data_IF_753026364851
#
_entry.id   IF_753026364851
#
_cell.length_a   1.000
_cell.length_b   1.000
_cell.length_c   1.000
_cell.angle_alpha   90.00
_cell.angle_beta   90.00
_cell.angle_gamma   90.00
#
_symmetry.space_group_name_H-M   'P 1'
#
loop_
_entity.id
_entity.type
_entity.pdbx_description
1 polymer ?
#
# COMPACT_ATOMS: atom_id res chain seq x y z
N UNK A 1 -19.27 7.33 7.72
CA UNK A 1 -19.04 5.89 7.71
C UNK A 1 -17.57 5.85 8.44
N UNK A 2 -17.32 4.40 7.69
CA UNK A 2 -15.43 4.32 8.38
C UNK A 2 -14.62 4.12 7.23
N UNK A 3 -14.08 5.05 6.83
CA UNK A 3 -13.22 4.86 5.70
C UNK A 3 -12.02 4.47 6.18
N UNK A 4 -10.69 3.72 5.01
CA UNK A 4 -9.59 3.66 5.37
C UNK A 4 -9.01 3.90 4.30
N UNK A 5 -7.93 5.09 4.47
CA UNK A 5 -6.76 5.15 3.40
C UNK A 5 -5.63 4.05 2.94
N UNK A 6 -5.74 3.66 2.07
CA UNK A 6 -4.14 2.43 1.74
C UNK A 6 -3.00 2.96 1.22
N UNK A 7 -1.90 2.62 1.37
CA UNK A 7 -0.63 3.40 1.40
C UNK A 7 0.21 2.56 0.54
N UNK A 8 0.59 2.06 -0.95
CA UNK A 8 1.44 1.24 -1.33
C UNK A 8 3.03 2.08 -1.54
N UNK A 9 4.10 1.36 -0.69
CA UNK A 9 5.61 2.10 -0.95
C UNK A 9 6.42 1.14 -1.55
N UNK A 10 7.46 1.80 -1.92
CA UNK A 10 8.11 0.79 -2.96
C UNK A 10 7.87 -0.37 -3.89
N UNK A 11 9.04 -1.28 -4.60
CA UNK A 11 8.61 -2.38 -5.31
C UNK A 11 7.44 -3.35 -4.54
N UNK A 12 7.91 -3.81 -3.35
CA UNK A 12 7.06 -4.93 -2.97
C UNK A 12 5.93 -4.28 -2.20
N UNK A 13 5.68 -3.22 -1.78
CA UNK A 13 4.56 -2.94 -1.73
C UNK A 13 3.69 -2.82 -2.77
N UNK A 14 4.01 -2.11 -3.77
CA UNK A 14 3.36 -1.92 -4.95
C UNK A 14 2.57 -3.28 -5.84
N UNK A 15 3.37 -4.04 -5.50
CA UNK A 15 2.87 -5.74 -6.20
C UNK A 15 2.02 -6.02 -5.23
N UNK A 16 2.42 -6.36 -3.88
CA UNK A 16 1.21 -6.25 -2.78
C UNK A 16 0.24 -6.18 -2.73
N UNK A 17 -0.10 -4.45 -2.89
CA UNK A 17 -0.99 -4.27 -3.17
C UNK A 17 -1.81 -4.04 -3.84
N UNK A 18 -1.17 -3.83 -5.22
CA UNK A 18 -1.85 -4.39 -6.60
C UNK A 18 -2.97 -6.30 -6.54
N UNK A 19 -1.99 -6.88 -5.78
CA UNK A 19 -2.97 -7.83 -5.56
C UNK A 19 -3.66 -8.31 -4.94
N UNK A 20 -3.61 -7.24 -3.47
CA UNK A 20 -4.85 -6.88 -3.15
C UNK A 20 -5.98 -6.51 -3.67
N UNK A 21 -5.70 -5.19 -4.13
CA UNK A 21 -7.09 -4.44 -5.05
C UNK A 21 -7.47 -5.35 -5.83
N UNK A 22 -6.77 -6.18 -5.97
CA UNK A 22 -7.36 -7.60 -7.48
C UNK A 22 -8.68 -8.63 -6.42
N UNK A 23 -7.86 -8.85 -5.85
CA UNK A 23 -8.82 -9.79 -4.94
C UNK A 23 -10.08 -9.04 -4.37
N UNK A 24 -9.60 -8.27 -3.79
CA UNK A 24 -11.16 -7.32 -3.29
C UNK A 24 -11.83 -6.71 -4.11
N UNK A 25 -11.45 -6.23 -5.25
CA UNK A 25 -12.58 -6.04 -6.16
C UNK A 25 -13.30 -6.83 -6.68
N UNK A 26 -12.63 -8.41 -6.79
CA UNK A 26 -13.41 -9.62 -7.14
C UNK A 26 -14.15 -9.93 -6.56
N UNK A 27 -14.27 -9.77 -5.21
CA UNK A 27 -15.06 -10.09 -4.33
C UNK A 27 -16.16 -9.23 -4.00
N UNK A 28 -16.07 -7.97 -4.19
CA UNK A 28 -17.09 -6.80 -4.22
C UNK A 28 -17.73 -6.85 -5.94
N UNK A 29 -16.79 -7.15 -6.67
CA UNK A 29 -17.45 -7.38 -8.45
C UNK A 29 -17.39 -6.32 -8.78
N UNK A 30 -16.72 -5.60 -8.40
CA UNK A 30 -16.14 -3.92 -9.30
C UNK A 30 -14.99 -4.72 -9.90
N UNK A 31 -15.38 -4.62 -11.24
CA UNK A 31 -14.39 -4.43 -12.71
C UNK A 31 -12.95 -3.79 -12.50
N UNK A 32 -11.61 -3.86 -13.49
CA UNK A 32 -11.09 -3.46 -13.17
C UNK A 32 -10.89 -1.56 -14.10
N UNK A 33 -12.04 -1.03 -14.47
CA UNK A 33 -12.68 -0.43 -15.12
C UNK A 33 -13.33 0.82 -14.10
N UNK A 34 -13.67 0.36 -12.97
CA UNK A 34 -14.13 0.92 -11.50
C UNK A 34 -15.86 0.53 -11.71
N UNK A 35 -16.24 -0.49 -12.77
CA UNK A 35 -17.97 -0.46 -12.58
C UNK A 35 -18.37 -1.91 -11.46
N UNK A 36 -19.17 -1.64 -10.83
CA UNK A 36 -20.07 -2.83 -10.52
C UNK A 36 -20.70 -3.75 -11.31
N UNK A 37 -20.56 -5.23 -11.05
CA UNK A 37 -21.52 -5.72 -11.70
C UNK A 37 -22.49 -6.76 -10.84
N UNK A 38 -23.65 -6.37 -11.48
CA UNK A 38 -24.58 -6.57 -10.23
C UNK A 38 -24.62 -8.70 -11.01
N UNK A 39 -24.98 -9.40 -9.55
CA UNK A 39 -25.88 -10.26 -9.65
C UNK A 39 -26.86 -10.97 -9.65
N UNK A 40 -27.84 -11.82 -10.21
CA UNK A 40 -28.69 -12.42 -10.45
C UNK A 40 -29.72 -12.62 -8.96
N UNK A 41 -28.69 -12.77 -8.17
CA UNK A 41 -29.10 -12.49 -6.18
C UNK A 41 -29.26 -11.37 -5.77
N UNK A 42 -30.33 -10.44 -5.61
CA UNK A 42 -30.48 -9.70 -4.73
C UNK A 42 -29.50 -9.42 -3.36
N UNK A 43 -30.17 -10.52 -2.56
CA UNK A 43 -29.66 -10.69 -1.07
C UNK A 43 -27.41 -10.58 -1.37
N UNK A 44 -26.80 -11.16 -2.32
CA UNK A 44 -25.38 -11.04 -2.53
C UNK A 44 -25.28 -9.59 -3.23
N UNK A 45 -25.95 -9.31 -3.87
CA UNK A 45 -25.74 -7.46 -4.39
C UNK A 45 -25.88 -6.95 -3.16
N UNK A 46 -26.87 -7.13 -1.81
CA UNK A 46 -26.78 -6.06 -0.64
C UNK A 46 -25.34 -6.59 0.11
N UNK A 47 -24.56 -7.22 -0.51
CA UNK A 47 -23.95 -8.12 1.01
C UNK A 47 -22.60 -7.35 0.19
N UNK A 48 -22.46 -7.45 -1.02
CA UNK A 48 -21.24 -6.73 -1.97
C UNK A 48 -21.16 -5.48 -1.76
N UNK A 49 -22.18 -4.83 -1.37
CA UNK A 49 -22.48 -3.27 -1.39
C UNK A 49 -22.58 -2.67 0.02
N UNK A 50 -22.25 -3.93 0.32
CA UNK A 50 -21.97 -3.38 2.12
C UNK A 50 -20.86 -2.80 2.78
N UNK A 51 -20.56 -1.78 2.75
CA UNK A 51 -19.01 -1.02 3.38
C UNK A 51 -18.30 -1.36 1.89
N UNK A 52 -18.97 -0.81 1.17
CA UNK A 52 -17.45 -0.65 0.09
C UNK A 52 -17.01 0.43 0.59
N UNK A 53 -17.62 1.52 0.91
CA UNK A 53 -17.30 2.50 1.25
C UNK A 53 -15.77 2.87 1.69
N UNK A 54 -15.51 2.20 2.47
CA UNK A 54 -14.22 1.95 3.57
C UNK A 54 -12.94 1.93 2.65
N UNK A 55 -13.17 1.16 1.33
CA UNK A 55 -12.13 1.02 0.48
C UNK A 55 -12.45 2.03 -0.58
N UNK A 56 -13.20 2.27 -1.11
CA UNK A 56 -13.71 2.58 -2.05
C UNK A 56 -14.29 4.04 -2.31
N UNK A 57 -13.98 4.96 -3.22
CA UNK A 57 -15.08 6.02 -2.96
C UNK A 57 -15.64 6.12 -4.57
N UNK A 58 -17.30 6.31 -4.17
CA UNK A 58 -18.19 6.21 -5.13
C UNK A 58 -17.86 7.61 -6.07
N UNK A 59 -17.82 7.54 -7.33
CA UNK A 59 -17.52 8.32 -8.52
C UNK A 59 -19.31 8.57 -8.94
N UNK A 60 -18.98 9.38 -10.33
CA UNK A 60 -19.90 9.56 -11.12
C UNK A 60 -20.30 7.97 -11.64
N UNK A 61 -21.34 7.67 -12.00
CA UNK A 61 -22.12 6.46 -12.82
C UNK A 61 -21.93 4.75 -12.07
N UNK A 62 -21.62 5.25 -11.31
CA UNK A 62 -21.44 3.42 -10.00
C UNK A 62 -20.12 3.14 -10.59
N UNK A 63 -18.72 4.03 -10.71
CA UNK A 63 -17.80 4.09 -10.89
C UNK A 63 -17.37 3.87 -9.38
N UNK A 64 -16.36 2.70 -8.34
CA UNK A 64 -16.03 2.66 -7.38
C UNK A 64 -14.17 3.30 -8.09
N UNK A 65 -13.91 3.71 -7.02
CA UNK A 65 -12.49 4.25 -7.26
C UNK A 65 -11.64 3.95 -5.62
N UNK A 66 -10.60 2.92 -5.63
CA UNK A 66 -10.07 3.22 -4.40
C UNK A 66 -9.03 4.17 -3.89
N UNK A 67 -9.42 4.16 -2.55
CA UNK A 67 -8.99 5.04 -1.95
C UNK A 67 -7.57 4.78 -1.50
N UNK A 68 -6.68 4.63 -2.32
CA UNK A 68 -5.11 3.99 -2.76
C UNK A 68 -4.09 5.75 -2.95
N UNK A 69 -3.02 5.17 -2.26
CA UNK A 69 -2.17 6.19 -2.52
C UNK A 69 -1.03 5.42 -3.05
N UNK A 70 -0.13 5.06 -4.19
CA UNK A 70 0.92 4.09 -4.62
C UNK A 70 2.19 5.15 -5.10
N UNK A 71 3.08 4.69 -3.99
CA UNK A 71 4.44 5.57 -3.58
C UNK A 71 5.43 4.57 -4.41
N UNK A 72 6.88 5.40 -5.29
CA UNK A 72 8.06 4.46 -4.95
C UNK A 72 8.77 5.65 -5.22
N UNK A 73 10.39 5.20 -5.51
CA UNK A 73 11.09 6.03 -5.92
C UNK A 73 12.24 5.86 -6.95
N UNK A 74 11.22 5.02 -7.56
CA UNK A 74 11.64 4.69 -8.92
C UNK A 74 10.50 4.78 -9.77
N UNK A 75 10.37 5.16 -11.20
CA UNK A 75 9.41 5.03 -12.08
C UNK A 75 8.86 3.55 -12.41
N UNK A 76 9.76 2.60 -12.72
CA UNK A 76 9.87 1.64 -13.39
C UNK A 76 8.57 0.77 -12.67
N UNK A 77 8.15 0.70 -11.26
CA UNK A 77 7.03 -0.04 -10.50
C UNK A 77 5.68 0.82 -11.12
N UNK A 78 5.41 1.97 -11.47
CA UNK A 78 4.96 2.84 -11.67
C UNK A 78 3.87 2.16 -13.63
N UNK A 79 4.60 1.99 -14.48
CA UNK A 79 5.00 1.62 -15.56
C UNK A 79 4.48 0.04 -15.55
N UNK A 80 4.88 -0.56 -14.59
CA UNK A 80 4.49 -1.95 -14.52
C UNK A 80 2.69 -1.59 -14.23
N UNK A 81 2.67 -0.61 -12.99
CA UNK A 81 0.94 -0.93 -12.86
C UNK A 81 0.06 -0.14 -14.22
N UNK A 82 0.48 0.65 -14.57
CA UNK A 82 0.06 1.45 -15.96
C UNK A 82 -0.42 0.14 -17.43
N UNK A 83 0.86 -0.29 -17.18
CA UNK A 83 0.63 -1.04 -18.15
C UNK A 83 -0.19 -2.40 -18.02
N UNK A 84 -0.62 -2.20 -16.48
CA UNK A 84 -1.30 -3.87 -15.86
C UNK A 84 -2.65 -3.68 -16.10
N UNK A 85 -3.08 -4.78 -15.70
CA UNK A 85 -4.57 -5.00 -15.67
C UNK A 85 -5.62 -4.02 -14.72
N UNK A 86 -5.00 -3.33 -13.87
CA UNK A 86 -5.54 -2.09 -13.07
C UNK A 86 -5.39 -1.00 -13.45
N UNK A 87 -4.61 -0.28 -14.57
CA UNK A 87 -4.32 0.90 -15.09
C UNK A 87 -5.49 2.34 -15.52
N UNK A 88 -6.06 1.38 -14.83
CA UNK A 88 -7.69 2.88 -15.17
C UNK A 88 -8.57 2.70 -13.98
N UNK A 89 -7.80 1.79 -12.91
CA UNK A 89 -8.63 1.39 -11.54
C UNK A 89 -8.36 2.68 -10.61
N UNK A 90 -7.24 2.93 -10.35
CA UNK A 90 -6.63 3.87 -10.06
C UNK A 90 -6.42 5.29 -10.02
N UNK A 91 -6.73 6.59 -9.32
CA UNK A 91 -6.73 8.37 -9.74
C UNK A 91 -5.09 8.57 -10.44
N UNK A 92 -5.06 8.77 -11.45
CA UNK A 92 -3.66 9.17 -11.78
C UNK A 92 -3.04 10.01 -10.55
N UNK A 93 -4.03 10.85 -10.23
CA UNK A 93 -3.21 11.56 -9.44
C UNK A 93 -2.36 11.36 -8.06
N UNK A 94 -3.14 10.49 -7.85
CA UNK A 94 -2.57 8.89 -6.38
C UNK A 94 -1.32 8.12 -6.97
N UNK A 95 -0.54 8.67 -8.09
CA UNK A 95 0.69 7.93 -8.13
C UNK A 95 1.95 8.68 -8.43
N UNK A 96 2.47 8.97 -7.11
CA UNK A 96 3.95 9.69 -6.84
C UNK A 96 5.26 8.98 -7.29
N UNK A 97 5.99 9.23 -8.18
CA UNK A 97 7.51 8.46 -8.10
C UNK A 97 8.30 9.52 -8.21
N UNK A 98 9.56 9.28 -7.61
CA UNK A 98 11.06 9.58 -8.10
C UNK A 98 11.87 9.31 -9.10
N UNK A 99 12.64 10.33 -9.50
CA UNK A 99 13.91 9.68 -10.70
C UNK A 99 14.69 8.79 -10.14
N UNK A 100 15.16 8.56 -8.67
CA UNK A 100 16.27 8.08 -8.59
C UNK A 100 15.54 6.96 -7.23
N UNK A 101 16.09 5.68 -7.56
CA UNK A 101 15.98 4.49 -6.46
C UNK A 101 16.83 5.35 -5.23
N UNK A 102 16.32 4.56 -4.23
CA UNK A 102 16.70 4.55 -2.74
C UNK A 102 18.25 3.34 -2.99
N UNK A 103 18.02 2.50 -3.79
CA UNK A 103 19.09 1.56 -3.63
C UNK A 103 19.64 0.46 -2.72
N UNK A 104 18.76 0.09 -2.23
CA UNK A 104 18.52 -0.76 -1.02
C UNK A 104 19.44 0.15 -0.10
N UNK A 105 18.94 0.89 0.08
CA UNK A 105 19.76 1.98 1.40
C UNK A 105 18.90 2.55 2.24
N UNK A 106 18.62 2.35 3.52
CA UNK A 106 17.27 3.00 4.29
C UNK A 106 17.26 4.37 4.50
N UNK A 107 18.42 4.91 4.85
CA UNK A 107 19.14 6.11 5.08
C UNK A 107 18.57 7.03 3.91
N UNK A 108 18.81 6.49 2.81
CA UNK A 108 18.67 7.21 1.63
C UNK A 108 17.08 7.43 1.13
N UNK A 109 16.22 6.56 1.22
CA UNK A 109 14.74 6.62 1.21
C UNK A 109 14.16 7.04 2.71
N UNK A 110 15.29 7.50 3.84
CA UNK A 110 14.82 8.44 4.85
C UNK A 110 14.78 9.61 5.45
N UNK A 111 16.18 9.98 4.57
CA UNK A 111 16.40 11.40 4.98
C UNK A 111 16.90 11.83 3.21
N UNK A 112 17.21 11.31 2.23
CA UNK A 112 17.94 12.17 1.27
C UNK A 112 16.43 12.03 0.25
N UNK A 113 16.50 11.16 -0.89
CA UNK A 113 15.44 10.77 -1.56
C UNK A 113 13.91 10.81 -1.14
N UNK A 114 13.84 10.03 -0.34
CA UNK A 114 12.25 9.82 0.15
C UNK A 114 12.13 11.35 0.91
N UNK A 115 12.72 12.01 1.34
CA UNK A 115 12.36 13.68 2.11
C UNK A 115 12.19 14.50 0.94
N UNK A 116 12.82 14.80 -0.52
CA UNK A 116 12.11 15.19 -1.34
C UNK A 116 10.62 14.71 -2.06
N UNK A 117 10.44 13.27 -1.50
CA UNK A 117 8.96 12.87 -2.07
C UNK A 117 7.69 12.89 -0.85
N UNK A 118 8.34 13.11 0.34
CA UNK A 118 7.42 13.33 1.42
C UNK A 118 6.37 14.48 1.20
N UNK A 119 6.62 15.67 0.94
CA UNK A 119 5.81 16.36 0.94
C UNK A 119 4.48 16.39 -0.06
N UNK A 120 4.65 15.80 -1.62
CA UNK A 120 4.30 15.59 -2.56
C UNK A 120 3.48 14.65 -2.18
N UNK A 121 3.52 13.56 -1.48
CA UNK A 121 2.96 12.33 -0.88
C UNK A 121 1.76 12.79 0.26
N UNK A 122 2.49 13.22 1.23
CA UNK A 122 1.50 14.15 2.22
C UNK A 122 -0.10 14.77 1.50
N UNK A 123 0.51 15.65 0.96
CA UNK A 123 -0.59 16.55 -0.35
C UNK A 123 -1.64 15.59 -0.69
N UNK A 124 -1.18 14.41 -1.29
CA UNK A 124 -2.36 13.27 -1.94
C UNK A 124 -2.81 12.74 -0.40
N UNK A 125 -1.97 12.52 0.38
CA UNK A 125 -2.84 11.18 1.71
C UNK A 125 -3.56 12.44 2.23
N UNK A 126 -3.39 13.99 2.26
CA UNK A 126 -4.23 14.88 2.85
C UNK A 126 -5.88 14.81 2.25
N UNK A 127 -5.89 14.90 1.15
CA UNK A 127 -6.94 15.03 -0.10
C UNK A 127 -7.44 13.88 0.17
N UNK A 128 -6.74 12.74 -0.20
CA UNK A 128 -8.01 11.30 0.21
C UNK A 128 -8.58 11.56 1.41
N UNK A 129 -7.65 11.70 2.91
CA UNK A 129 -8.08 11.77 3.96
C UNK A 129 -9.17 13.02 4.32
N UNK A 130 -9.88 14.24 3.42
CA UNK A 130 -10.45 15.08 3.33
C UNK A 130 -11.59 14.35 2.74
N UNK A 131 -11.27 14.01 1.73
CA UNK A 131 -12.02 12.98 0.56
C UNK A 131 -13.09 12.13 1.50
N UNK A 132 -12.92 11.67 2.87
CA UNK A 132 -13.57 10.71 4.08
C UNK A 132 -14.67 11.55 4.48
N UNK A 133 -15.78 10.77 5.04
CA UNK A 133 -16.83 11.92 5.99
C UNK A 133 -15.98 11.33 7.32
N UNK A 134 -15.55 10.29 7.54
CA UNK A 134 -15.34 9.79 8.91
C UNK A 134 -13.77 8.69 8.58
N UNK A 135 -12.33 9.44 7.91
CA UNK A 135 -11.32 8.21 8.36
C UNK A 135 -11.13 7.54 9.76
N UNK A 136 -10.92 6.16 9.17
CA UNK A 136 -10.68 5.81 10.44
C UNK A 136 -9.16 5.85 10.72
N UNK A 137 -8.44 5.42 10.20
CA UNK A 137 -6.83 5.41 9.85
C UNK A 137 -6.38 4.75 8.24
N UNK A 138 -5.01 4.32 8.59
CA UNK A 138 -3.85 4.19 7.26
C UNK A 138 -3.62 3.14 7.55
N UNK A 139 -3.58 1.82 6.25
CA UNK A 139 -3.40 0.85 5.59
C UNK A 139 -2.07 1.09 4.95
N UNK A 140 -0.59 0.64 5.54
CA UNK A 140 0.10 0.85 4.79
C UNK A 140 0.69 -0.80 4.28
N UNK A 141 1.54 -0.60 3.03
CA UNK A 141 1.74 -1.76 2.34
C UNK A 141 3.50 -1.87 2.30
N UNK A 142 4.44 -2.44 2.72
CA UNK A 142 6.00 -2.05 1.97
C UNK A 142 6.66 -3.29 2.87
N UNK A 143 7.17 -3.10 2.29
CA UNK A 143 8.93 -3.74 2.60
C UNK A 143 9.86 -3.74 3.68
N UNK A 144 10.17 -4.21 5.11
CA UNK A 144 11.57 -3.81 5.38
C UNK A 144 12.90 -3.83 5.01
N UNK A 145 13.02 -5.14 4.28
CA UNK A 145 14.27 -5.19 3.34
C UNK A 145 14.79 -3.96 2.66
N UNK A 146 13.88 -3.63 1.62
CA UNK A 146 14.12 -2.86 0.88
C UNK A 146 14.47 -1.02 1.24
N UNK A 147 15.17 -0.51 0.08
CA UNK A 147 15.63 1.13 0.87
C UNK A 147 14.43 1.91 0.45
N UNK A 148 13.11 1.75 -0.42
CA UNK A 148 12.26 2.85 -0.22
C UNK A 148 10.85 2.03 0.68
N UNK A 149 10.90 1.07 0.60
CA UNK A 149 9.74 0.36 1.29
C UNK A 149 10.31 0.48 2.41
N UNK A 150 10.89 0.38 3.08
CA UNK A 150 11.67 0.28 4.33
C UNK A 150 12.13 1.94 4.80
N UNK A 151 12.75 2.82 3.99
CA UNK A 151 13.01 3.96 4.42
C UNK A 151 11.70 4.66 4.42
N UNK A 152 11.20 5.38 3.58
CA UNK A 152 10.08 6.26 2.93
C UNK A 152 9.18 5.92 3.48
N UNK A 153 9.02 4.49 3.58
CA UNK A 153 8.02 3.77 4.48
C UNK A 153 7.69 4.50 5.73
N UNK A 154 8.64 4.28 6.62
CA UNK A 154 8.88 4.63 7.66
C UNK A 154 8.74 5.98 7.96
N UNK A 155 9.58 6.98 7.13
CA UNK A 155 9.06 8.70 7.15
C UNK A 155 7.73 8.80 6.77
N UNK A 156 7.35 8.24 6.00
CA UNK A 156 5.26 8.49 5.75
C UNK A 156 4.86 8.31 7.13
N UNK A 157 5.00 7.10 8.52
CA UNK A 157 4.27 6.80 8.90
C UNK A 157 4.73 7.63 9.92
N UNK A 158 5.75 7.99 10.41
CA UNK A 158 6.10 8.94 11.31
C UNK A 158 5.30 10.30 10.99
N UNK A 159 5.38 11.02 10.00
CA UNK A 159 4.53 11.89 9.44
C UNK A 159 2.76 11.84 9.58
N UNK A 160 2.59 11.29 9.21
CA UNK A 160 0.90 10.70 9.57
C UNK A 160 0.43 10.56 10.95
N UNK A 161 1.76 9.94 11.50
CA UNK A 161 1.27 9.90 13.40
C UNK A 161 0.89 11.01 13.64
N UNK A 162 2.17 12.11 13.05
CA UNK A 162 2.64 13.40 13.70
C UNK A 162 1.17 14.23 13.32
N UNK A 163 0.21 13.83 12.35
CA UNK A 163 -0.98 14.85 11.37
C UNK A 163 -1.99 14.52 12.08
N UNK A 164 -2.02 13.27 12.05
CA UNK A 164 -3.04 12.11 12.43
C UNK A 164 -3.12 11.62 13.62
N UNK A 165 -2.64 12.27 14.28
CA UNK A 165 -2.32 11.61 15.88
C UNK A 165 -3.90 10.30 16.55
N UNK A 166 -4.80 10.94 16.36
CA UNK A 166 -6.06 10.04 17.26
C UNK A 166 -6.33 8.76 15.79
N UNK A 167 -5.77 8.78 14.82
CA UNK A 167 -6.03 7.97 13.92
C UNK A 167 -5.46 6.30 13.96
N UNK A 168 -5.34 5.68 13.51
CA UNK A 168 -5.13 3.77 13.62
C UNK A 168 -4.16 3.99 12.73
N UNK A 169 -2.90 3.52 12.67
CA UNK A 169 -1.86 3.10 11.76
C UNK A 169 -1.96 1.94 11.60
N UNK A 170 -1.83 1.05 10.81
CA UNK A 170 -1.77 -0.11 10.37
C UNK A 170 -0.62 -0.98 9.19
N UNK A 171 0.04 -1.04 9.36
CA UNK A 171 1.67 -1.66 8.44
C UNK A 171 1.30 -2.72 8.45
N UNK A 172 1.27 -3.46 6.96
CA UNK A 172 2.04 -4.51 6.44
C UNK A 172 2.92 -4.75 5.79
N UNK A 173 4.07 -5.39 6.52
CA UNK A 173 5.10 -5.19 6.63
C UNK A 173 6.28 -6.71 6.09
N UNK A 174 6.76 -6.70 5.05
CA UNK A 174 7.34 -8.19 5.08
C UNK A 174 9.12 -7.69 5.25
N UNK A 175 8.82 -9.07 5.62
CA UNK A 175 10.06 -9.12 6.49
C UNK A 175 11.09 -9.51 5.35
N UNK A 176 12.28 -9.30 5.42
CA UNK A 176 13.42 -10.05 4.73
C UNK A 176 13.45 -11.74 4.72
N UNK A 177 14.38 -12.43 4.25
CA UNK A 177 14.67 -13.84 4.07
C UNK A 177 15.84 -13.73 3.33
N UNK A 178 17.00 -14.58 3.73
CA UNK A 178 17.88 -14.56 3.25
C UNK A 178 17.86 -15.88 2.62
N UNK A 179 16.51 -16.90 2.05
CA UNK A 179 16.44 -17.79 0.60
C UNK A 179 16.03 -17.40 0.12
N UNK A 180 15.62 -15.76 0.06
CA UNK A 180 14.12 -15.17 -0.73
C UNK A 180 15.41 -14.05 -1.56
N UNK A 181 16.25 -13.35 -1.03
CA UNK A 181 16.77 -12.47 -1.65
C UNK A 181 18.35 -12.19 -1.04
N UNK A 182 19.55 -11.92 -2.10
CA UNK A 182 20.54 -12.00 -1.85
C UNK A 182 21.23 -10.40 -1.09
N UNK A 183 20.47 -10.04 -0.86
CA UNK A 183 20.71 -8.34 -0.68
C UNK A 183 21.18 -8.42 0.86
N UNK A 184 22.35 -7.79 1.03
CA UNK A 184 22.98 -7.87 2.19
C UNK A 184 23.32 -7.06 3.28
N UNK A 185 22.66 -6.12 2.98
CA UNK A 185 22.26 -5.22 3.79
C UNK A 185 20.33 -5.00 4.16
N UNK A 186 19.88 -6.21 3.54
CA UNK A 186 18.75 -5.69 4.14
C UNK A 186 17.88 -6.25 6.07
N UNK A 187 19.12 -6.67 6.50
CA UNK A 187 19.08 -6.71 8.22
C UNK A 187 19.44 -5.81 8.94
N UNK A 188 19.89 -4.45 7.78
CA UNK A 188 20.39 -3.22 8.16
C UNK A 188 19.00 -2.53 8.30
N UNK A 189 18.05 -2.42 7.36
CA UNK A 189 16.71 -1.56 6.82
C UNK A 189 16.29 -2.23 7.48
N UNK A 190 15.71 -3.40 7.58
CA UNK A 190 14.65 -4.42 8.60
C UNK A 190 14.89 -3.30 10.42
N UNK A 191 15.86 -3.73 10.77
CA UNK A 191 16.38 -2.91 12.19
C UNK A 191 16.10 -1.39 12.26
N UNK A 192 16.50 -0.82 11.31
CA UNK A 192 16.46 0.50 11.47
C UNK A 192 14.87 0.89 10.82
N UNK A 193 14.12 0.23 10.56
CA UNK A 193 12.45 0.20 9.75
C UNK A 193 11.98 -0.35 11.32
N UNK A 194 11.75 -1.22 11.74
CA UNK A 194 11.28 -1.63 13.02
C UNK A 194 11.31 -0.95 14.33
N UNK A 195 12.68 0.44 14.81
CA UNK A 195 12.65 1.26 15.29
C UNK A 195 11.34 2.11 14.97
N UNK A 196 10.83 2.97 13.85
CA UNK A 196 10.06 3.75 13.51
C UNK A 196 8.88 3.31 13.68
N UNK A 197 9.00 1.52 13.34
CA UNK A 197 7.61 0.62 13.11
C UNK A 197 7.09 0.55 15.08
N UNK A 198 7.86 0.35 15.87
CA UNK A 198 7.51 0.40 17.27
C UNK A 198 6.91 1.76 18.13
N UNK A 199 6.93 3.05 17.74
CA UNK A 199 6.52 4.28 18.09
C UNK A 199 5.49 4.52 17.40
N UNK A 200 5.58 4.61 16.10
CA UNK A 200 4.18 5.41 15.11
C UNK A 200 3.14 4.45 15.08
N UNK A 201 3.28 2.68 14.94
CA UNK A 201 2.08 2.18 14.41
C UNK A 201 1.60 1.61 15.78
N UNK A 202 0.04 1.19 15.38
CA UNK A 202 -0.71 0.51 16.62
C UNK A 202 -0.70 -0.75 16.08
N UNK A 203 -0.38 -1.45 14.71
CA UNK A 203 -0.93 -2.36 14.59
C UNK A 203 0.24 -2.76 13.62
N UNK A 204 0.98 -3.77 13.82
CA UNK A 204 1.84 -4.38 12.32
C UNK A 204 1.52 -5.92 12.04
N UNK A 205 1.47 -6.11 11.12
CA UNK A 205 0.95 -7.46 10.67
C UNK A 205 2.48 -7.83 9.46
N UNK A 206 3.07 -8.50 10.35
CA UNK A 206 5.01 -9.12 9.81
C UNK A 206 4.51 -10.60 9.19
N UNK A 207 4.94 -10.00 7.44
CA UNK A 207 4.42 -11.15 6.79
C UNK A 207 5.85 -11.43 6.42
N UNK A 208 6.63 -12.94 6.98
CA UNK A 208 8.21 -13.64 6.42
C UNK A 208 7.75 -14.10 5.28
N UNK A 209 8.85 -13.49 4.62
CA UNK A 209 8.95 -14.21 2.92
C UNK A 209 9.43 -15.43 3.11
N UNK A 210 10.31 -15.95 4.30
CA UNK A 210 10.73 -17.62 4.31
C UNK A 210 9.56 -18.07 4.76
N UNK A 211 7.94 -17.72 5.50
CA UNK A 211 7.73 -18.95 5.90
C UNK A 211 6.34 -18.85 4.40
N UNK A 212 6.02 -17.99 3.75
CA UNK A 212 5.80 -18.05 2.43
C UNK A 212 6.25 -18.37 1.66
N UNK A 213 7.91 -18.29 1.31
CA UNK A 213 8.19 -19.68 0.37
C UNK A 213 8.17 -21.39 0.73
N UNK A 214 8.68 -21.34 2.65
CA UNK A 214 8.08 -22.68 3.06
C UNK A 214 6.57 -23.07 2.57
N UNK A 215 6.00 -22.26 2.73
CA UNK A 215 4.33 -22.91 2.07
C UNK A 215 4.12 -23.28 0.60
N UNK A 216 4.88 -22.00 -0.09
CA UNK A 216 4.64 -21.88 -1.65
C UNK A 216 5.49 -24.24 -2.18
N UNK A 217 6.28 -24.00 -1.32
CA UNK A 217 7.06 -25.19 -1.93
C UNK A 217 7.04 -26.34 -1.33
N UNK A 218 6.53 -26.30 0.41
CA UNK A 218 6.32 -27.86 1.04
C UNK A 218 4.84 -27.93 0.85
N UNK A 219 4.02 -26.86 0.87
CA UNK A 219 2.53 -27.48 0.87
C UNK A 219 1.67 -26.96 -0.44
N UNK A 220 2.34 -26.35 -1.22
CA UNK A 220 1.32 -25.71 -2.42
C UNK A 220 2.11 -26.67 -3.64
N UNK A 221 3.05 -26.55 -3.60
CA UNK A 221 4.13 -27.32 -4.71
C UNK A 221 4.39 -27.00 -5.83
N UNK A 222 4.87 -25.39 -5.26
CA UNK A 222 5.00 -24.80 -7.00
C UNK A 222 6.20 -24.87 -6.75
#
# INVERSE_FOLDING_TARGET
MREIVHIQTGQCGNQIGSKFWEVISSEHAILPNGNYVPSVDDKLNKLRQERLEVYYAEGNKTKYVPRAVLVDLEPGTMDAVRSGFLKNFFRPENFIYGQNGAGNNWARGHYTDGGELLEPVMDIIRKEAEDCDCLQGFQLTHSLGGGTGSGLGTLLISHIRAEYTDRIIASHSVVPSPKVSDTVVEPYNATLSFHNLLEDTNQTYCIDNEALYDICFKTLKL
#
